data_IF_901152986227
#
_entry.id   IF_901152986227
#
_cell.length_a   1.000
_cell.length_b   1.000
_cell.length_c   1.000
_cell.angle_alpha   90.00
_cell.angle_beta   90.00
_cell.angle_gamma   90.00
#
_symmetry.space_group_name_H-M   'P 1'
#
loop_
_entity.id
_entity.type
_entity.pdbx_description
1 polymer ?
#
# COMPACT_ATOMS: atom_id res chain seq x y z
N UNK A 1 -7.92 -31.92 -8.66
CA UNK A 1 -8.61 -31.47 -7.06
C UNK A 1 -8.09 -30.67 -6.26
N UNK A 2 -7.01 -31.26 -5.38
CA UNK A 2 -6.42 -30.79 -4.53
C UNK A 2 -5.32 -29.37 -5.09
N UNK A 3 -4.24 -29.80 -5.66
CA UNK A 3 -3.44 -29.19 -6.51
C UNK A 3 -3.92 -27.79 -7.19
N UNK A 4 -5.08 -28.13 -8.36
CA UNK A 4 -6.32 -27.33 -9.22
C UNK A 4 -6.38 -26.00 -7.95
N UNK A 5 -6.79 -26.42 -6.78
CA UNK A 5 -7.25 -25.72 -5.91
C UNK A 5 -6.24 -24.27 -5.57
N UNK A 6 -4.84 -24.99 -5.38
CA UNK A 6 -3.66 -24.43 -5.03
C UNK A 6 -3.34 -23.31 -5.80
N UNK A 7 -3.33 -24.01 -7.01
CA UNK A 7 -3.04 -22.77 -8.12
C UNK A 7 -3.58 -22.04 -8.34
N UNK A 8 -5.60 -21.87 -8.34
CA UNK A 8 -5.94 -21.20 -8.37
C UNK A 8 -6.02 -20.10 -7.48
N UNK A 9 -6.06 -20.50 -6.09
CA UNK A 9 -5.87 -19.61 -4.86
C UNK A 9 -4.45 -18.45 -4.40
N UNK A 10 -3.36 -19.34 -5.86
CA UNK A 10 -2.09 -18.85 -5.33
C UNK A 10 -2.16 -17.22 -6.71
N UNK A 11 -3.18 -17.86 -7.19
CA UNK A 11 -3.41 -16.64 -8.98
C UNK A 11 -4.05 -15.66 -8.01
N UNK A 12 -5.05 -15.94 -7.62
CA UNK A 12 -6.28 -15.09 -7.00
C UNK A 12 -5.78 -14.25 -5.99
N UNK A 13 -4.69 -14.97 -4.94
CA UNK A 13 -3.39 -13.88 -4.30
C UNK A 13 -2.78 -13.09 -4.58
N UNK A 14 -2.60 -13.79 -5.71
CA UNK A 14 -1.11 -12.56 -7.01
C UNK A 14 -2.00 -11.65 -7.11
N UNK A 15 -3.15 -11.75 -7.76
CA UNK A 15 -3.78 -10.39 -8.25
C UNK A 15 -3.91 -9.19 -7.28
N UNK A 16 -4.58 -10.06 -6.12
CA UNK A 16 -4.61 -8.89 -5.29
C UNK A 16 -3.91 -8.40 -4.53
N UNK A 17 -2.37 -9.16 -4.26
CA UNK A 17 -1.30 -8.51 -4.13
C UNK A 17 -0.75 -7.36 -4.86
N UNK A 18 -1.36 -7.67 -6.29
CA UNK A 18 -0.61 -6.41 -7.51
C UNK A 18 -1.53 -5.47 -7.02
N UNK A 19 -2.90 -5.89 -7.09
CA UNK A 19 -4.15 -4.56 -6.42
C UNK A 19 -3.50 -3.91 -5.51
N UNK A 20 -2.92 -3.98 -4.78
CA UNK A 20 -2.44 -3.88 -3.35
C UNK A 20 -1.67 -2.98 -3.25
N UNK A 21 -0.63 -3.61 -4.25
CA UNK A 21 0.74 -2.37 -4.76
C UNK A 21 0.43 -1.41 -5.69
N UNK A 22 -0.37 -0.89 -5.90
CA UNK A 22 -0.58 -0.22 -7.06
C UNK A 22 -1.53 0.97 -6.25
N UNK A 23 -2.37 0.80 -5.24
CA UNK A 23 -2.99 1.76 -4.57
C UNK A 23 -2.01 2.06 -3.71
N UNK A 24 -1.23 1.08 -3.01
CA UNK A 24 0.03 1.84 -2.21
C UNK A 24 0.94 2.83 -3.01
N UNK A 25 0.96 2.82 -4.64
CA UNK A 25 2.02 3.28 -5.21
C UNK A 25 1.14 4.73 -5.79
N UNK A 26 -0.22 4.85 -5.58
CA UNK A 26 -1.30 5.86 -6.05
C UNK A 26 -1.24 6.76 -4.35
N UNK A 27 -1.29 6.09 -3.59
CA UNK A 27 -1.65 7.24 -2.40
C UNK A 27 0.17 7.67 -2.08
N UNK A 28 0.87 6.92 -2.49
CA UNK A 28 2.53 7.57 -2.42
C UNK A 28 2.67 8.73 -2.60
N UNK A 29 2.18 8.57 -4.17
CA UNK A 29 2.15 10.09 -5.01
C UNK A 29 1.05 11.09 -4.59
N UNK A 30 -0.07 10.37 -4.37
CA UNK A 30 -0.82 11.64 -3.58
C UNK A 30 -0.11 12.10 -2.22
N UNK A 31 -0.07 11.50 -1.37
CA UNK A 31 0.82 12.06 -0.20
C UNK A 31 2.04 12.84 -0.45
N UNK A 32 2.86 12.53 -1.23
CA UNK A 32 4.36 13.62 -1.79
C UNK A 32 3.19 14.81 -2.49
N UNK A 33 2.16 14.70 -3.20
CA UNK A 33 1.51 16.01 -3.21
C UNK A 33 1.15 17.02 -2.24
N UNK A 34 0.61 16.33 -1.16
CA UNK A 34 0.22 16.75 -0.18
C UNK A 34 1.05 17.78 0.29
N UNK A 35 2.28 16.56 0.93
CA UNK A 35 3.61 17.05 1.37
C UNK A 35 4.27 18.68 0.56
N UNK A 36 4.42 18.78 -0.54
CA UNK A 36 4.90 19.52 -1.74
C UNK A 36 4.00 20.73 -1.39
N UNK A 37 2.46 20.80 -1.39
CA UNK A 37 1.85 21.56 -1.21
C UNK A 37 1.71 22.12 0.29
N UNK A 38 1.92 21.31 1.56
CA UNK A 38 2.36 21.45 2.69
C UNK A 38 3.77 22.86 2.99
N UNK A 39 4.84 21.94 2.24
CA UNK A 39 6.54 22.81 2.43
C UNK A 39 5.77 24.41 1.65
N UNK A 40 4.66 24.58 0.38
CA UNK A 40 4.81 25.82 -0.52
C UNK A 40 4.20 26.65 0.90
N UNK A 41 2.86 26.10 0.94
CA UNK A 41 2.29 27.14 2.05
C UNK A 41 3.24 27.33 3.20
N UNK A 42 3.89 26.36 4.26
CA UNK A 42 5.22 26.81 4.88
C UNK A 42 6.20 27.37 4.63
N UNK A 43 6.61 27.66 3.12
CA UNK A 43 7.45 28.63 2.61
C UNK A 43 7.17 30.15 2.57
N UNK A 44 5.79 30.24 2.10
CA UNK A 44 5.22 31.71 2.26
C UNK A 44 5.02 32.11 3.03
N UNK A 45 4.53 31.47 4.38
CA UNK A 45 4.90 32.10 5.66
C UNK A 45 5.56 32.16 6.29
N UNK A 46 7.11 31.67 5.63
CA UNK A 46 8.35 32.30 6.43
C UNK A 46 8.71 33.74 6.21
N UNK A 47 8.00 34.03 4.40
CA UNK A 47 8.65 34.80 3.36
C UNK A 47 7.59 36.51 3.73
N UNK A 48 6.81 35.73 4.21
CA UNK A 48 5.36 37.21 4.80
C UNK A 48 5.90 37.65 6.10
N UNK A 49 6.35 37.04 6.86
CA UNK A 49 6.56 37.74 8.34
C UNK A 49 7.21 38.99 8.49
N UNK A 50 8.11 38.97 7.26
CA UNK A 50 8.89 40.31 6.77
C UNK A 50 8.29 42.01 6.30
N UNK A 51 7.29 41.56 5.58
CA UNK A 51 5.90 42.51 5.32
C UNK A 51 4.96 42.38 4.83
N UNK A 52 4.27 43.18 6.06
CA UNK A 52 2.99 43.31 6.15
C UNK A 52 1.86 42.56 5.04
N UNK A 53 1.73 41.44 5.49
CA UNK A 53 0.53 40.56 4.70
C UNK A 53 -0.58 41.09 6.05
N UNK A 54 -1.90 41.21 4.69
CA UNK A 54 -3.55 41.26 4.72
C UNK A 54 -3.62 39.96 6.12
N UNK A 55 -3.89 40.41 7.39
CA UNK A 55 -4.97 39.53 7.97
C UNK A 55 -5.68 38.34 7.40
N UNK A 56 -6.48 38.47 6.25
CA UNK A 56 -7.57 37.58 6.10
C UNK A 56 -6.81 36.67 5.27
N UNK A 57 -5.42 36.82 4.71
CA UNK A 57 -5.05 35.76 3.74
C UNK A 57 -4.04 34.82 4.75
N UNK A 58 -3.21 35.21 5.59
CA UNK A 58 -2.80 34.96 6.76
C UNK A 58 -4.08 33.63 7.14
N UNK A 59 -5.04 33.46 7.96
CA UNK A 59 -5.99 32.94 8.14
C UNK A 59 -6.19 31.78 6.75
N UNK A 60 -7.00 32.03 6.56
CA UNK A 60 -6.81 31.29 5.09
C UNK A 60 -5.52 30.00 4.95
N UNK A 61 -4.68 30.53 4.65
CA UNK A 61 -3.56 29.40 4.78
C UNK A 61 -3.56 28.76 6.04
N UNK A 62 -3.58 29.57 6.95
CA UNK A 62 -3.64 28.90 8.45
C UNK A 62 -4.85 27.57 7.86
N UNK A 63 -5.87 27.45 7.52
CA UNK A 63 -7.21 26.82 7.59
C UNK A 63 -6.77 25.29 6.53
N UNK A 64 -6.06 26.01 6.06
CA UNK A 64 -5.99 25.07 4.22
C UNK A 64 -4.53 24.34 4.59
N UNK A 65 -3.45 24.25 5.69
CA UNK A 65 -2.42 23.94 6.19
C UNK A 65 -2.97 22.88 7.22
N UNK A 66 -3.90 23.37 8.25
CA UNK A 66 -4.57 22.30 9.37
C UNK A 66 -5.32 21.39 8.43
N UNK A 67 -5.87 21.72 7.12
CA UNK A 67 -6.64 20.50 6.18
C UNK A 67 -5.71 19.64 5.63
N UNK A 68 -4.86 20.17 5.04
CA UNK A 68 -3.87 19.71 4.24
C UNK A 68 -3.12 18.32 5.63
N UNK A 69 -2.72 18.92 6.43
CA UNK A 69 -1.82 18.24 7.77
C UNK A 69 -2.66 16.87 7.84
N UNK A 70 -4.61 17.56 8.21
CA UNK A 70 -5.35 16.11 8.69
C UNK A 70 -5.32 15.09 6.99
N UNK A 71 -5.45 15.40 6.00
CA UNK A 71 -5.07 15.30 5.09
C UNK A 71 -3.83 14.05 5.10
N UNK A 72 -3.08 14.99 5.34
CA UNK A 72 -1.48 13.93 5.45
C UNK A 72 -1.53 12.61 6.31
N UNK A 73 -2.12 12.83 7.60
CA UNK A 73 -1.97 11.88 8.61
C UNK A 73 -3.27 10.28 8.24
N UNK A 74 -4.48 11.06 7.73
CA UNK A 74 -5.31 10.40 6.27
C UNK A 74 -4.85 8.91 5.99
N UNK A 75 -4.60 9.67 4.94
CA UNK A 75 -3.28 9.17 3.90
C UNK A 75 -2.03 8.31 4.08
N UNK A 76 -1.63 8.81 5.40
CA UNK A 76 -1.06 7.69 6.38
C UNK A 76 -1.52 6.45 7.11
N UNK A 77 -2.60 6.87 7.12
CA UNK A 77 -2.94 5.69 8.13
C UNK A 77 -3.74 4.37 7.26
N UNK A 78 -4.55 4.81 5.69
CA UNK A 78 -4.67 4.11 4.62
C UNK A 78 -3.48 3.36 4.14
N UNK A 79 -2.53 4.06 3.88
CA UNK A 79 -1.14 3.64 3.66
C UNK A 79 -0.43 2.37 4.44
N UNK A 80 -0.55 2.34 5.77
CA UNK A 80 -0.07 1.74 6.47
C UNK A 80 -1.20 0.13 6.77
N UNK A 81 -2.54 0.56 6.40
CA UNK A 81 -3.46 -0.65 6.23
C UNK A 81 -3.02 -1.60 4.70
N UNK A 82 -3.26 -0.77 4.17
CA UNK A 82 -2.56 -1.39 2.81
C UNK A 82 -1.45 -2.00 2.72
N UNK A 83 -0.20 -1.49 3.53
CA UNK A 83 1.17 -2.41 3.70
C UNK A 83 0.79 -3.67 4.49
N UNK A 84 -0.01 -3.61 5.70
CA UNK A 84 -0.10 -4.65 6.36
C UNK A 84 -1.11 -5.77 5.59
N UNK A 85 -2.23 -4.97 4.97
CA UNK A 85 -3.11 -6.21 4.05
C UNK A 85 -2.15 -6.76 2.67
N UNK A 86 -1.39 -5.65 2.17
CA UNK A 86 -0.63 -6.53 1.21
C UNK A 86 0.39 -7.66 2.33
N UNK A 87 1.04 -7.41 3.20
CA UNK A 87 2.42 -8.60 3.87
C UNK A 87 1.21 -9.08 4.19
N UNK A 88 0.28 -9.42 4.68
CA UNK A 88 -0.66 -10.66 5.41
C UNK A 88 -0.71 -11.77 3.99
N UNK A 89 -1.10 -10.47 3.00
CA UNK A 89 -1.59 -11.71 1.66
C UNK A 89 -0.39 -12.05 1.14
N UNK A 90 1.18 -11.90 1.07
CA UNK A 90 2.14 -12.38 0.71
C UNK A 90 2.77 -13.33 1.84
N UNK A 91 2.42 -13.56 3.25
CA UNK A 91 2.56 -14.60 3.63
C UNK A 91 1.79 -15.55 3.52
N UNK A 92 0.30 -15.41 3.08
CA UNK A 92 -0.70 -16.39 2.67
C UNK A 92 0.04 -16.93 1.38
N UNK A 93 0.72 -16.26 0.45
CA UNK A 93 0.89 -16.85 -0.99
C UNK A 93 1.92 -17.82 -0.47
N UNK A 94 3.42 -17.17 0.47
CA UNK A 94 3.70 -18.19 0.41
C UNK A 94 3.83 -19.53 1.10
N UNK A 95 2.94 -20.08 2.55
CA UNK A 95 2.31 -20.94 2.76
C UNK A 95 1.21 -21.81 1.83
N UNK A 96 0.66 -20.81 1.09
CA UNK A 96 0.15 -21.89 -0.12
C UNK A 96 1.09 -22.56 -1.06
N UNK A 97 2.13 -21.72 -1.85
CA UNK A 97 3.26 -22.27 -2.13
C UNK A 97 3.84 -23.24 -1.89
N UNK A 98 4.18 -23.68 -0.72
CA UNK A 98 4.80 -24.70 0.50
C UNK A 98 3.82 -25.75 0.26
N UNK A 99 2.28 -25.68 0.68
CA UNK A 99 1.79 -26.81 0.47
C UNK A 99 1.75 -27.19 -1.17
N UNK A 100 1.42 -26.60 -1.96
CA UNK A 100 1.57 -27.28 -3.28
C UNK A 100 2.86 -27.76 -3.65
N UNK A 101 3.91 -27.37 -3.21
CA UNK A 101 5.48 -28.09 -3.38
C UNK A 101 5.32 -29.11 -2.86
N UNK A 102 4.37 -29.23 -1.63
CA UNK A 102 4.67 -30.74 -0.76
C UNK A 102 3.39 -31.89 -1.40
N UNK A 103 2.48 -31.06 -2.48
CA UNK A 103 1.20 -31.61 -2.87
C UNK A 103 2.27 -32.89 -4.03
N UNK A 104 3.08 -31.86 -4.65
CA UNK A 104 3.67 -31.81 -6.01
C UNK A 104 4.43 -32.83 -5.68
N UNK A 105 5.29 -33.40 -4.54
CA UNK A 105 6.28 -34.07 -4.38
C UNK A 105 5.92 -35.25 -3.51
N UNK A 106 4.33 -35.28 -3.70
CA UNK A 106 3.81 -36.40 -2.81
C UNK A 106 3.53 -37.05 -4.43
N UNK A 107 2.96 -36.20 -5.59
CA UNK A 107 2.57 -36.76 -6.77
C UNK A 107 3.18 -37.69 -7.18
N UNK A 108 4.50 -37.28 -7.21
CA UNK A 108 6.03 -37.90 -7.82
C UNK A 108 6.11 -38.92 -7.32
N UNK A 109 5.90 -39.21 -5.62
CA UNK A 109 6.57 -40.01 -5.12
C UNK A 109 5.44 -41.65 -5.27
N UNK A 110 4.22 -41.27 -5.24
CA UNK A 110 3.22 -42.31 -5.76
C UNK A 110 3.03 -42.49 -7.42
N UNK A 111 3.68 -41.73 -7.81
CA UNK A 111 3.65 -42.23 -9.17
C UNK A 111 5.23 -43.04 -9.56
N UNK A 112 6.20 -42.80 -8.92
CA UNK A 112 7.25 -43.81 -8.94
C UNK A 112 6.94 -44.81 -8.35
N UNK A 113 6.14 -45.39 -7.04
CA UNK A 113 5.69 -46.28 -6.43
C UNK A 113 4.17 -47.26 -7.37
N UNK A 114 4.37 -46.58 -8.48
CA UNK A 114 3.39 -47.49 -9.46
C UNK A 114 3.80 -48.27 -10.44
N UNK A 115 5.25 -47.76 -10.57
CA UNK A 115 6.15 -47.94 -11.95
C UNK A 115 7.07 -49.00 -12.06
N UNK A 116 6.98 -49.35 -10.77
CA UNK A 116 8.00 -50.37 -9.90
C UNK A 116 7.15 -51.12 -9.45
#
# INVERSE_FOLDING_TARGET
MVREYFESVLQENGGQIAEYAAKIEEQQLELESVEKKIVKIQSKKEFDVGYFSPRRSENSLREQLGELLKNREHLKAELQKFEEEKQMLEEKQENFQKMLDEVLDMEKKANVSRET
#
